data_IF_018165027686
#
_entry.id   IF_018165027686
#
_cell.length_a   1.000
_cell.length_b   1.000
_cell.length_c   1.000
_cell.angle_alpha   90.00
_cell.angle_beta   90.00
_cell.angle_gamma   90.00
#
_symmetry.space_group_name_H-M   'P 1'
#
loop_
_entity.id
_entity.type
_entity.pdbx_description
1 polymer ?
#
# COMPACT_ATOMS: atom_id res chain seq x y z
N UNK A 1 -31.32 18.02 -2.56
CA UNK A 1 -30.27 17.07 -2.51
C UNK A 1 -29.02 18.45 -2.23
N UNK A 2 -28.69 17.53 -0.85
CA UNK A 2 -27.70 17.88 0.03
C UNK A 2 -26.39 18.26 -0.89
N UNK A 3 -25.84 19.29 -0.75
CA UNK A 3 -24.19 19.93 -1.36
C UNK A 3 -23.32 19.10 -0.19
N UNK A 4 -22.51 17.67 -0.96
CA UNK A 4 -21.27 17.22 -0.19
C UNK A 4 -20.08 18.15 -1.00
N UNK A 5 -19.38 18.69 -0.14
CA UNK A 5 -18.58 20.06 -0.44
C UNK A 5 -17.60 18.84 -0.72
N UNK A 6 -17.24 19.22 -1.90
CA UNK A 6 -16.10 19.07 -2.72
C UNK A 6 -14.47 18.82 -1.95
N UNK A 7 -14.29 17.75 -1.87
CA UNK A 7 -12.76 17.19 -0.83
C UNK A 7 -11.32 17.57 -2.02
N UNK A 8 -10.70 18.80 -1.31
CA UNK A 8 -9.61 18.96 -2.30
C UNK A 8 -8.18 18.04 -1.58
N UNK A 9 -7.46 17.57 -1.85
CA UNK A 9 -5.98 16.77 -1.49
C UNK A 9 -4.77 18.32 -2.36
N UNK A 10 -3.41 18.23 -1.72
CA UNK A 10 -2.66 18.27 -1.75
C UNK A 10 -1.71 17.44 -2.37
N UNK A 11 -0.98 18.00 -3.78
CA UNK A 11 -0.42 16.79 -5.07
C UNK A 11 0.70 17.49 -5.50
N UNK A 12 1.67 16.65 -5.49
CA UNK A 12 3.31 17.31 -5.54
C UNK A 12 3.49 16.57 -7.45
N UNK A 13 3.78 17.63 -8.06
CA UNK A 13 3.94 17.60 -9.68
C UNK A 13 4.68 16.81 -9.95
N UNK A 14 5.88 16.94 -8.81
CA UNK A 14 7.54 16.56 -9.42
C UNK A 14 7.27 15.13 -8.81
N UNK A 15 6.50 14.30 -8.07
CA UNK A 15 6.54 13.09 -7.57
C UNK A 15 5.19 12.50 -8.63
N UNK A 16 4.43 13.01 -9.30
CA UNK A 16 3.68 12.19 -10.47
C UNK A 16 4.77 12.40 -11.65
N UNK A 17 5.53 13.28 -11.72
CA UNK A 17 6.41 13.21 -12.76
C UNK A 17 7.06 12.24 -12.97
N UNK A 18 7.96 12.28 -11.77
CA UNK A 18 9.19 11.16 -11.65
C UNK A 18 8.67 9.66 -11.48
N UNK A 19 7.39 9.53 -11.04
CA UNK A 19 6.67 8.39 -11.07
C UNK A 19 6.20 7.80 -12.48
N UNK A 20 5.85 8.73 -13.17
CA UNK A 20 5.37 7.97 -14.66
C UNK A 20 6.61 8.01 -15.42
N UNK A 21 7.77 8.50 -15.08
CA UNK A 21 8.97 8.54 -15.99
C UNK A 21 9.40 6.97 -15.52
N UNK A 22 9.49 6.61 -14.31
CA UNK A 22 9.79 5.50 -13.39
C UNK A 22 8.85 4.11 -14.70
N UNK A 23 7.79 4.58 -14.70
CA UNK A 23 6.61 3.47 -15.06
C UNK A 23 6.95 3.73 -16.68
N UNK A 24 7.93 4.57 -17.33
CA UNK A 24 7.84 4.36 -18.52
C UNK A 24 7.17 5.45 -19.36
N UNK A 25 6.09 6.17 -18.99
CA UNK A 25 4.57 6.81 -19.57
C UNK A 25 4.98 8.22 -19.08
N UNK A 26 4.53 9.09 -20.45
CA UNK A 26 4.44 10.73 -19.80
C UNK A 26 3.21 11.42 -19.28
N UNK A 27 3.20 12.44 -19.02
CA UNK A 27 1.75 13.11 -18.56
C UNK A 27 1.07 13.42 -19.30
N UNK A 28 1.26 13.69 -21.10
CA UNK A 28 0.59 13.69 -21.88
C UNK A 28 -0.27 12.17 -22.48
N UNK A 29 0.57 11.50 -22.44
CA UNK A 29 0.28 9.80 -22.87
C UNK A 29 -0.90 9.26 -21.49
N UNK A 30 -0.66 9.81 -20.31
CA UNK A 30 -1.11 9.16 -19.14
C UNK A 30 -2.75 9.99 -19.12
N UNK A 31 -2.82 11.84 -19.45
CA UNK A 31 -3.87 12.38 -19.50
C UNK A 31 -4.87 11.89 -20.55
N UNK A 32 -4.18 11.69 -21.75
CA UNK A 32 -5.31 11.56 -22.69
C UNK A 32 -5.89 10.16 -22.61
N UNK A 33 -4.95 9.13 -22.03
CA UNK A 33 -5.22 7.74 -21.37
C UNK A 33 -6.76 7.41 -20.39
N UNK A 34 -6.47 8.41 -19.32
CA UNK A 34 -7.82 8.87 -18.33
C UNK A 34 -8.87 9.65 -18.83
N UNK A 35 -8.83 10.19 -19.77
CA UNK A 35 -9.70 11.04 -20.70
C UNK A 35 -10.60 9.86 -21.30
N UNK A 36 -10.46 9.48 -21.89
CA UNK A 36 -10.67 8.65 -23.15
C UNK A 36 -11.13 6.81 -22.24
N UNK A 37 -10.94 6.37 -20.67
CA UNK A 37 -10.93 5.22 -20.66
C UNK A 37 -12.55 5.34 -19.83
N UNK A 38 -12.96 4.03 -20.98
CA UNK A 38 -14.27 4.04 -20.39
C UNK A 38 -15.01 3.58 -18.89
N UNK A 39 -13.53 2.63 -18.71
CA UNK A 39 -13.85 2.07 -17.42
C UNK A 39 -13.88 3.06 -15.74
N UNK A 40 -13.40 4.21 -16.34
CA UNK A 40 -13.68 5.72 -15.23
C UNK A 40 -15.15 6.11 -15.17
N UNK A 41 -15.67 6.31 -14.53
CA UNK A 41 -17.23 7.61 -14.21
C UNK A 41 -16.06 8.74 -14.86
N UNK A 42 -17.18 9.41 -16.39
CA UNK A 42 -17.37 10.51 -16.54
C UNK A 42 -16.94 11.49 -15.97
N UNK A 43 -17.40 11.63 -15.20
CA UNK A 43 -17.58 12.72 -13.94
C UNK A 43 -16.20 12.77 -13.23
N UNK A 44 -15.72 11.97 -13.19
CA UNK A 44 -14.15 11.74 -13.04
C UNK A 44 -12.85 11.79 -13.53
N UNK A 45 -13.34 11.91 -14.93
CA UNK A 45 -12.39 12.07 -16.21
C UNK A 45 -12.21 13.14 -16.53
N UNK A 46 -10.23 13.41 -16.88
CA UNK A 46 -9.78 14.87 -16.68
C UNK A 46 -9.07 14.89 -17.78
N UNK A 47 -8.96 15.57 -18.79
CA UNK A 47 -8.48 15.90 -19.87
C UNK A 47 -6.75 16.10 -19.26
N UNK A 48 -6.19 15.92 -20.13
CA UNK A 48 -4.38 16.17 -19.67
C UNK A 48 -4.31 17.97 -19.55
N UNK A 49 -5.03 18.86 -19.83
CA UNK A 49 -4.82 20.04 -19.91
C UNK A 49 -5.14 20.26 -18.11
N UNK A 50 -6.48 19.52 -17.83
CA UNK A 50 -7.24 19.42 -16.65
C UNK A 50 -6.33 19.30 -15.75
N UNK A 51 -5.65 18.11 -15.54
CA UNK A 51 -4.55 17.33 -14.76
C UNK A 51 -3.59 18.67 -14.49
N UNK A 52 -2.51 18.71 -15.47
CA UNK A 52 -1.70 19.22 -15.58
C UNK A 52 -2.10 20.78 -14.91
N UNK A 53 -3.65 21.58 -15.46
CA UNK A 53 -3.27 22.55 -14.47
C UNK A 53 -3.74 22.12 -13.30
N UNK A 54 -4.39 21.02 -12.57
CA UNK A 54 -4.19 20.56 -11.44
C UNK A 54 -2.94 20.17 -10.30
N UNK A 55 -2.10 19.90 -10.97
CA UNK A 55 -1.03 19.27 -10.79
C UNK A 55 0.27 20.59 -10.23
N UNK A 56 -0.27 21.69 -11.47
CA UNK A 56 0.56 22.91 -11.12
C UNK A 56 -0.05 23.87 -10.30
N UNK A 57 -1.13 23.64 -9.81
CA UNK A 57 -1.68 24.74 -8.48
C UNK A 57 -1.27 23.45 -7.18
N UNK A 58 -1.02 22.98 -7.09
CA UNK A 58 -0.94 21.48 -5.83
C UNK A 58 -1.75 21.20 -5.46
N UNK A 59 -2.93 21.29 -5.88
CA UNK A 59 -4.72 20.87 -5.00
C UNK A 59 -5.75 19.80 -6.58
N UNK A 60 -5.29 18.93 -5.82
CA UNK A 60 -6.74 18.19 -7.31
C UNK A 60 -8.12 17.68 -5.99
N UNK A 61 -9.01 17.63 -7.17
CA UNK A 61 -10.12 16.63 -5.94
C UNK A 61 -9.75 15.76 -5.72
N UNK A 62 -10.28 14.84 -4.30
CA UNK A 62 -9.88 13.44 -3.80
C UNK A 62 -10.50 12.58 -4.73
N UNK A 63 -11.55 12.70 -5.21
CA UNK A 63 -12.37 11.18 -5.96
C UNK A 63 -11.57 11.29 -7.37
N UNK A 64 -11.37 12.16 -8.32
CA UNK A 64 -10.27 12.46 -8.92
C UNK A 64 -9.11 12.04 -8.93
N UNK A 65 -8.54 11.99 -7.95
CA UNK A 65 -6.97 12.16 -8.21
C UNK A 65 -6.74 10.45 -7.40
N UNK A 66 -7.97 9.64 -6.52
CA UNK A 66 -7.89 8.30 -6.27
C UNK A 66 -8.19 7.34 -7.55
N UNK A 67 -8.98 7.93 -8.49
CA UNK A 67 -9.49 7.32 -9.48
C UNK A 67 -7.90 7.57 -10.91
N UNK A 68 -7.63 8.93 -10.61
CA UNK A 68 -6.07 8.65 -11.39
C UNK A 68 -4.98 7.81 -10.77
N UNK A 69 -4.77 7.67 -9.34
CA UNK A 69 -4.15 6.96 -8.77
C UNK A 69 -4.06 5.18 -9.14
N UNK A 70 -5.61 4.66 -9.19
CA UNK A 70 -6.02 3.23 -9.60
C UNK A 70 -5.35 2.97 -10.87
N UNK A 71 -5.96 4.07 -12.05
CA UNK A 71 -5.83 4.19 -12.91
C UNK A 71 -4.22 4.19 -13.40
N UNK A 72 -3.22 4.85 -12.70
CA UNK A 72 -2.10 4.26 -12.98
C UNK A 72 -1.14 3.11 -12.34
N UNK A 73 -2.46 2.83 -11.25
CA UNK A 73 -2.00 1.43 -10.31
C UNK A 73 -0.81 1.41 -9.14
N UNK A 74 -0.75 3.31 -8.90
CA UNK A 74 -0.02 3.63 -7.64
C UNK A 74 -0.87 3.97 -6.73
N UNK A 75 -0.42 3.69 -5.09
CA UNK A 75 -0.97 3.97 -4.27
C UNK A 75 -0.85 5.59 -4.28
N UNK A 76 -2.40 6.23 -3.66
CA UNK A 76 -2.41 7.84 -3.48
C UNK A 76 -2.13 8.70 -2.67
N UNK A 77 -1.24 7.58 -1.61
CA UNK A 77 -0.32 8.96 -0.48
C UNK A 77 0.62 8.65 -1.34
N UNK A 78 1.57 7.70 -1.72
CA UNK A 78 3.08 7.82 -2.30
C UNK A 78 2.62 9.04 -3.67
N UNK A 79 1.73 8.85 -4.57
CA UNK A 79 1.54 9.51 -6.31
C UNK A 79 1.26 10.72 -5.95
N UNK A 80 0.84 11.47 -4.11
CA UNK A 80 0.19 12.64 -3.79
C UNK A 80 1.55 13.79 -3.28
N UNK A 81 2.48 12.49 -2.98
CA UNK A 81 3.58 13.29 -2.45
C UNK A 81 3.43 13.03 -1.14
N UNK A 82 2.41 12.72 -0.06
CA UNK A 82 2.41 12.96 0.89
C UNK A 82 3.06 11.56 1.78
N UNK A 83 3.42 11.12 1.39
CA UNK A 83 4.58 10.04 2.02
C UNK A 83 5.95 10.93 2.11
N UNK A 84 6.16 11.08 1.28
CA UNK A 84 7.59 12.08 1.10
C UNK A 84 7.67 13.44 1.86
N UNK A 85 6.66 13.92 2.19
CA UNK A 85 6.25 14.81 3.49
C UNK A 85 6.37 14.56 4.80
N UNK A 86 5.85 13.57 4.76
CA UNK A 86 5.74 12.74 6.44
C UNK A 86 7.29 12.51 6.57
N UNK A 87 7.80 11.66 5.75
CA UNK A 87 9.52 11.09 5.86
C UNK A 87 10.27 12.82 6.25
N UNK A 88 9.74 13.74 5.65
CA UNK A 88 10.26 15.11 5.57
C UNK A 88 9.95 15.56 7.30
N UNK A 89 8.85 15.71 7.71
CA UNK A 89 8.48 15.94 9.02
C UNK A 89 9.60 14.71 10.19
N UNK A 90 9.39 13.94 9.99
CA UNK A 90 10.23 12.39 11.24
C UNK A 90 11.47 13.48 11.78
N UNK A 91 11.61 13.32 12.94
CA UNK A 91 12.87 14.09 13.83
C UNK A 91 13.89 12.89 13.92
N UNK A 92 14.43 12.37 12.54
CA UNK A 92 15.53 11.82 12.31
C UNK A 92 16.90 12.41 12.00
N UNK A 93 17.78 11.56 11.84
CA UNK A 93 19.03 12.36 11.04
C UNK A 93 18.81 12.20 9.64
N UNK A 94 19.11 13.38 8.63
CA UNK A 94 19.03 13.72 7.24
C UNK A 94 19.26 12.47 6.85
N UNK A 95 20.39 11.67 7.05
CA UNK A 95 21.15 10.93 6.21
C UNK A 95 19.90 9.46 6.22
N UNK A 96 19.43 9.15 7.28
CA UNK A 96 17.99 8.29 7.15
C UNK A 96 16.46 8.96 6.34
N UNK A 97 16.83 10.33 6.54
CA UNK A 97 15.38 10.70 5.80
C UNK A 97 15.81 10.19 4.05
N UNK A 98 16.66 10.63 3.96
CA UNK A 98 17.38 10.13 2.08
C UNK A 98 17.36 9.11 2.15
N UNK A 99 18.20 7.99 3.03
CA UNK A 99 17.89 6.33 2.58
C UNK A 99 16.84 6.17 2.54
N UNK A 100 15.52 6.65 3.63
CA UNK A 100 14.07 6.35 3.59
C UNK A 100 13.54 7.15 2.07
N UNK A 101 13.95 8.00 1.61
CA UNK A 101 13.20 8.33 0.33
C UNK A 101 13.77 7.90 -1.01
N UNK A 102 14.65 7.00 -0.93
CA UNK A 102 15.58 6.66 -2.03
C UNK A 102 15.03 5.46 -2.04
N UNK A 103 14.52 4.37 -0.91
CA UNK A 103 14.20 3.29 -0.90
C UNK A 103 12.88 3.20 -1.51
N UNK A 104 11.93 4.44 -1.42
CA UNK A 104 10.72 4.41 -1.77
C UNK A 104 10.94 4.74 -3.69
N UNK A 105 10.52 3.12 -4.24
CA UNK A 105 10.56 3.21 -5.42
C UNK A 105 8.63 2.65 -5.94
N UNK A 106 8.11 3.31 -7.27
CA UNK A 106 6.77 3.05 -7.61
C UNK A 106 5.87 1.87 -7.23
N UNK A 107 7.18 0.67 -7.77
CA UNK A 107 6.62 -0.90 -7.67
C UNK A 107 6.70 -1.21 -5.93
N UNK A 108 6.78 -0.58 -5.11
CA UNK A 108 6.49 -1.06 -3.51
C UNK A 108 5.09 -0.21 -3.38
N UNK A 109 4.33 0.44 -4.22
CA UNK A 109 3.36 1.62 -3.61
C UNK A 109 2.50 1.44 -4.74
N UNK A 110 1.73 0.24 -5.31
CA UNK A 110 0.74 -0.26 -6.12
C UNK A 110 -0.82 0.31 -6.26
N UNK A 111 -1.75 0.03 -6.29
CA UNK A 111 -2.63 0.99 -5.87
C UNK A 111 -3.66 -0.40 -4.87
N UNK A 112 -4.37 0.28 -3.69
CA UNK A 112 -4.62 -1.30 -3.07
C UNK A 112 -3.08 -2.05 -2.12
N UNK A 113 -1.59 -2.13 -2.83
CA UNK A 113 -1.26 -2.65 -2.26
C UNK A 113 -0.57 -1.83 -0.61
N UNK A 114 -1.23 -1.18 0.51
CA UNK A 114 -0.86 -1.03 1.41
C UNK A 114 0.57 -1.49 1.94
N UNK A 115 1.73 -0.92 2.07
CA UNK A 115 2.68 -1.20 2.83
C UNK A 115 2.65 -3.18 2.87
N UNK A 116 3.17 -4.06 2.69
CA UNK A 116 2.62 -5.36 3.23
C UNK A 116 3.89 -5.86 4.38
N UNK A 117 4.97 -4.73 4.40
CA UNK A 117 6.23 -5.10 5.58
C UNK A 117 5.25 -3.87 7.22
N UNK A 118 4.44 -3.18 6.69
CA UNK A 118 3.05 -2.82 8.41
C UNK A 118 1.82 -3.44 8.38
N UNK A 119 1.08 -4.23 6.76
CA UNK A 119 -0.11 -5.13 7.13
C UNK A 119 0.41 -6.15 7.50
N UNK A 120 1.72 -6.96 8.23
CA UNK A 120 1.29 -7.89 8.49
C UNK A 120 0.63 -8.47 10.12
N UNK A 121 1.06 -6.86 10.42
CA UNK A 121 0.81 -6.71 12.01
C UNK A 121 -0.19 -6.25 11.76
N UNK A 122 -1.07 -5.16 11.19
CA UNK A 122 -2.53 -4.99 10.87
C UNK A 122 -3.42 -5.91 10.53
N UNK A 123 -2.77 -6.95 9.27
CA UNK A 123 -3.64 -7.78 9.03
C UNK A 123 -4.29 -8.75 10.41
N UNK A 124 -2.88 -9.20 11.14
CA UNK A 124 -3.49 -9.61 12.32
C UNK A 124 -4.24 -8.99 13.66
N UNK A 125 -3.76 -8.23 14.18
CA UNK A 125 -4.80 -6.65 14.37
C UNK A 125 -6.65 -6.73 14.06
N UNK A 126 -6.64 -6.89 12.92
CA UNK A 126 -7.51 -6.75 12.33
C UNK A 126 -8.56 -7.99 12.45
N UNK A 127 -7.54 -9.14 12.41
CA UNK A 127 -8.78 -10.18 12.60
C UNK A 127 -8.97 -10.72 14.22
N UNK A 128 -7.64 -10.73 14.78
CA UNK A 128 -8.00 -10.59 16.42
C UNK A 128 -9.33 -9.08 16.87
N UNK A 129 -9.82 -8.23 16.31
CA UNK A 129 -10.49 -6.98 16.62
C UNK A 129 -12.03 -7.84 16.00
N UNK A 130 -11.68 -8.15 14.77
CA UNK A 130 -13.45 -8.77 14.46
C UNK A 130 -13.79 -9.66 15.12
N UNK A 131 -12.99 -10.29 16.42
CA UNK A 131 -13.45 -11.71 17.03
C UNK A 131 -13.19 -11.08 18.39
N UNK A 132 -12.99 -9.86 18.10
CA UNK A 132 -13.41 -9.17 19.97
C UNK A 132 -12.10 -9.14 20.71
N UNK A 133 -10.93 -9.77 20.40
CA UNK A 133 -9.84 -9.88 20.71
C UNK A 133 -8.73 -8.94 20.56
N UNK A 134 -8.58 -8.13 22.03
CA UNK A 134 -7.75 -6.84 22.07
C UNK A 134 -5.99 -7.40 21.97
N UNK A 135 -5.28 -6.32 21.63
CA UNK A 135 -3.73 -6.32 20.99
C UNK A 135 -3.20 -6.70 22.63
N UNK A 136 -4.09 -6.01 23.75
CA UNK A 136 -3.72 -6.45 25.14
C UNK A 136 -3.47 -7.92 25.27
N UNK A 137 -4.67 -8.63 24.91
CA UNK A 137 -4.73 -9.47 25.63
C UNK A 137 -3.72 -10.44 24.54
N UNK A 138 -3.23 -10.37 23.57
CA UNK A 138 -2.66 -11.14 22.77
C UNK A 138 -0.96 -10.72 23.39
N UNK A 139 -0.89 -9.21 23.59
CA UNK A 139 0.73 -8.91 24.55
C UNK A 139 1.27 -9.90 25.57
N UNK A 140 -0.39 -10.37 26.22
CA UNK A 140 -0.28 -11.04 27.60
C UNK A 140 0.17 -12.72 27.43
N UNK A 141 0.59 -13.10 26.31
CA UNK A 141 0.74 -14.07 26.13
C UNK A 141 1.99 -14.69 25.83
N UNK A 142 3.05 -13.66 25.82
CA UNK A 142 4.23 -13.84 25.47
C UNK A 142 4.97 -14.11 23.93
N UNK A 143 6.22 -13.80 23.86
CA UNK A 143 6.79 -13.28 22.13
C UNK A 143 6.49 -14.89 21.68
N UNK A 144 6.39 -15.96 21.87
CA UNK A 144 6.64 -16.83 21.42
C UNK A 144 5.04 -17.53 21.19
N UNK A 145 4.65 -17.34 21.78
CA UNK A 145 2.79 -17.74 21.47
C UNK A 145 2.44 -16.76 20.92
N UNK A 146 2.43 -15.30 20.92
CA UNK A 146 2.18 -14.38 19.74
C UNK A 146 2.30 -15.19 18.24
N UNK A 147 3.62 -15.68 18.12
CA UNK A 147 4.64 -16.11 16.63
C UNK A 147 3.57 -17.69 16.74
N UNK A 148 3.44 -18.10 17.45
CA UNK A 148 2.43 -19.57 17.71
C UNK A 148 1.07 -19.29 17.04
N UNK A 149 0.35 -18.23 17.36
CA UNK A 149 -0.97 -18.04 17.25
C UNK A 149 -0.65 -17.38 15.41
N UNK A 150 -0.01 -16.50 15.19
CA UNK A 150 0.35 -16.00 13.85
C UNK A 150 0.78 -17.46 12.93
N UNK A 151 1.15 -18.36 13.54
CA UNK A 151 1.68 -19.10 12.29
C UNK A 151 0.32 -20.23 11.88
N UNK A 152 -0.17 -20.56 13.05
CA UNK A 152 -1.52 -21.16 12.85
C UNK A 152 -2.29 -20.72 12.73
N UNK A 153 -2.60 -19.71 12.55
CA UNK A 153 -3.94 -18.48 11.27
C UNK A 153 -3.45 -18.59 9.85
N UNK A 154 -2.11 -18.38 9.49
CA UNK A 154 -1.50 -18.58 8.35
C UNK A 154 -1.63 -20.44 7.66
N UNK A 155 -1.53 -21.02 8.57
CA UNK A 155 -1.79 -22.64 7.82
C UNK A 155 -3.22 -22.59 8.13
N UNK A 156 -4.11 -21.87 8.42
CA UNK A 156 -5.39 -21.93 8.70
C UNK A 156 -5.85 -21.43 7.07
N UNK A 157 -5.45 -20.31 6.81
CA UNK A 157 -6.32 -19.33 5.92
C UNK A 157 -5.47 -19.28 4.12
N UNK A 158 -3.86 -20.04 4.37
CA UNK A 158 -3.35 -19.87 3.42
C UNK A 158 -3.75 -20.91 2.51
N UNK A 159 -4.28 -22.59 3.14
CA UNK A 159 -4.76 -23.47 2.09
C UNK A 159 -6.81 -22.97 1.55
N UNK A 160 -7.14 -22.12 2.33
CA UNK A 160 -8.04 -21.93 1.85
C UNK A 160 -8.21 -20.68 0.68
N UNK A 161 -7.56 -20.32 0.90
CA UNK A 161 -7.30 -19.30 -0.31
C UNK A 161 -6.43 -19.80 -1.60
N UNK A 162 -5.66 -20.63 -1.35
CA UNK A 162 -4.88 -21.53 -2.19
C UNK A 162 -6.15 -22.20 -3.03
N UNK A 163 -6.84 -22.95 -2.38
CA UNK A 163 -8.67 -23.31 -3.08
C UNK A 163 -9.48 -22.79 -3.92
N UNK A 164 -9.28 -21.27 -3.88
CA UNK A 164 -9.59 -20.31 -4.75
C UNK A 164 -9.26 -19.48 -6.05
N UNK A 165 -7.91 -19.13 -5.60
CA UNK A 165 -6.92 -18.87 -6.45
C UNK A 165 -5.64 -19.48 -6.50
N UNK A 166 -5.47 -19.37 -8.00
CA UNK A 166 -4.34 -20.38 -8.77
C UNK A 166 -3.21 -19.39 -8.99
N UNK A 167 -3.11 -18.02 -9.26
CA UNK A 167 -2.14 -16.85 -9.52
C UNK A 167 -2.55 -15.69 -8.53
N UNK A 168 -1.52 -15.18 -8.70
CA UNK A 168 -1.50 -13.55 -7.93
C UNK A 168 -1.79 -12.56 -8.44
N UNK A 169 -1.90 -11.44 -8.36
CA UNK A 169 -2.52 -10.43 -8.62
C UNK A 169 -1.69 -9.92 -10.45
N UNK A 170 -0.11 -10.62 -10.11
CA UNK A 170 0.44 -10.07 -11.74
C UNK A 170 0.16 -11.35 -12.40
N UNK A 171 -1.03 -12.05 -11.91
CA UNK A 171 -0.78 -13.03 -13.04
C UNK A 171 0.32 -14.70 -12.97
N UNK A 172 1.28 -14.44 -11.82
CA UNK A 172 1.97 -15.63 -11.30
C UNK A 172 1.65 -16.45 -10.80
N UNK A 173 1.89 -17.98 -10.44
CA UNK A 173 1.55 -18.64 -10.21
C UNK A 173 1.82 -18.05 -8.29
N UNK A 174 0.52 -18.51 -7.63
CA UNK A 174 0.96 -18.06 -5.97
C UNK A 174 1.38 -18.95 -4.84
N UNK A 175 1.58 -20.15 -5.62
CA UNK A 175 3.05 -21.09 -4.87
C UNK A 175 4.14 -20.09 -5.67
N UNK A 176 5.51 -20.84 -4.67
CA UNK A 176 5.38 -20.87 -3.00
C UNK A 176 5.28 -19.48 -2.20
N UNK A 177 5.50 -18.23 -3.03
CA UNK A 177 4.96 -16.85 -2.27
C UNK A 177 3.96 -16.54 -1.53
N UNK A 178 2.97 -17.33 -1.43
CA UNK A 178 1.71 -17.22 -0.77
C UNK A 178 2.02 -17.88 0.75
N UNK A 179 3.12 -18.81 0.93
CA UNK A 179 3.69 -19.39 2.33
C UNK A 179 4.74 -18.22 2.83
N UNK A 180 5.15 -17.47 2.26
CA UNK A 180 6.38 -16.74 2.52
C UNK A 180 6.46 -16.03 4.01
N UNK A 181 5.33 -15.75 4.49
CA UNK A 181 4.78 -15.30 5.85
C UNK A 181 4.91 -16.57 6.63
N UNK A 182 4.22 -17.61 6.99
CA UNK A 182 4.19 -18.60 7.69
C UNK A 182 5.82 -19.10 7.92
N UNK A 183 6.74 -19.03 6.31
CA UNK A 183 7.88 -19.67 6.70
C UNK A 183 8.69 -18.22 7.00
N UNK A 184 8.41 -17.11 7.22
CA UNK A 184 9.20 -15.63 7.98
C UNK A 184 8.84 -16.34 9.48
N UNK A 185 7.55 -16.23 10.13
CA UNK A 185 7.39 -16.71 11.83
C UNK A 185 7.66 -18.13 12.12
N UNK A 186 7.73 -19.29 11.24
CA UNK A 186 8.55 -20.22 11.68
C UNK A 186 10.13 -20.11 12.03
N UNK A 187 10.54 -19.37 11.03
CA UNK A 187 12.21 -18.71 11.18
C UNK A 187 12.21 -18.10 12.71
N UNK A 188 11.33 -17.35 12.58
CA UNK A 188 11.76 -16.58 14.07
C UNK A 188 11.04 -16.80 15.18
N UNK A 189 10.50 -18.30 14.92
CA UNK A 189 10.40 -19.23 16.51
C UNK A 189 11.12 -20.17 16.91
N UNK A 190 12.10 -20.59 15.09
CA UNK A 190 12.96 -21.02 15.67
C UNK A 190 14.60 -20.17 16.23
N UNK A 191 14.76 -19.13 15.95
CA UNK A 191 15.64 -18.56 16.68
C UNK A 191 15.24 -17.53 17.63
N UNK A 192 14.44 -17.77 18.45
CA UNK A 192 13.71 -17.75 20.00
C UNK A 192 14.41 -18.87 20.86
N UNK A 193 13.92 -20.02 20.16
CA UNK A 193 14.30 -21.47 20.68
C UNK A 193 15.54 -21.52 21.01
N UNK A 194 16.72 -21.01 19.95
CA UNK A 194 17.85 -21.54 19.83
C UNK A 194 18.40 -20.33 21.23
N UNK A 195 17.48 -19.24 21.21
CA UNK A 195 18.41 -17.96 22.03
C UNK A 195 17.79 -18.34 23.55
N UNK A 196 16.93 -19.28 23.74
CA UNK A 196 16.11 -19.32 25.24
C UNK A 196 15.54 -18.08 25.94
N UNK A 197 14.76 -17.43 25.07
CA UNK A 197 14.16 -16.58 25.07
C UNK A 197 12.86 -16.84 24.95
N UNK A 198 11.75 -17.27 26.03
CA UNK A 198 10.33 -16.86 26.31
C UNK A 198 9.72 -15.74 25.95
#
# INVERSE_FOLDING_TARGET
MSYTPIEKIEVDERVYEKTLKWLGRNKTEVGEAFYNCDEIDGRLRRSERALRNAFKKGKMRKDVFDALARFIDIDPDYLSGKLFRDIKALDVPGSVKRALIVSMTPEKYRYGMRDTKDASGRYFEDILSLHGISLTQLRQLGRKRELELALAIEHAIVPVLSSFFEVDAEGKDLYPEIWRLAAQIEGAIDDLDMLGLE
#
